data_IF_246057271951
#
_entry.id   IF_246057271951
#
_cell.length_a   1.000
_cell.length_b   1.000
_cell.length_c   1.000
_cell.angle_alpha   90.00
_cell.angle_beta   90.00
_cell.angle_gamma   90.00
#
_symmetry.space_group_name_H-M   'P 1'
#
loop_
_entity.id
_entity.type
_entity.pdbx_description
1 polymer ?
#
# COMPACT_ATOMS: atom_id res chain seq x y z
N UNK A 1 -5.20 39.62 -48.62
CA UNK A 1 -6.38 37.78 -48.25
C UNK A 1 -5.59 36.76 -47.51
N UNK A 2 -4.17 36.79 -49.09
CA UNK A 2 -3.72 35.53 -49.14
C UNK A 2 -2.88 35.65 -47.97
N UNK A 3 -2.08 36.16 -47.37
CA UNK A 3 -0.85 36.49 -46.09
C UNK A 3 -1.49 35.82 -44.62
N UNK A 4 -2.82 36.40 -44.80
CA UNK A 4 -3.61 36.29 -43.24
C UNK A 4 -3.98 34.65 -43.41
N UNK A 5 -3.79 33.92 -44.33
CA UNK A 5 -4.45 32.16 -44.57
C UNK A 5 -3.46 31.43 -43.65
N UNK A 6 -2.10 31.84 -44.11
CA UNK A 6 -0.81 31.52 -43.22
C UNK A 6 -0.71 31.65 -42.06
N UNK A 7 -1.27 32.64 -41.58
CA UNK A 7 -0.53 32.88 -39.97
C UNK A 7 -1.60 32.31 -39.30
N UNK A 8 -3.29 32.23 -39.54
CA UNK A 8 -4.15 31.48 -39.29
C UNK A 8 -3.50 30.22 -39.08
N UNK A 9 -3.26 29.70 -40.24
CA UNK A 9 -2.83 27.86 -40.16
C UNK A 9 -1.37 27.73 -39.44
N UNK A 10 -0.69 28.67 -39.05
CA UNK A 10 0.54 28.58 -38.40
C UNK A 10 0.07 28.33 -37.04
N UNK A 11 -0.84 29.30 -36.57
CA UNK A 11 -1.70 29.84 -35.00
C UNK A 11 -1.81 28.21 -34.83
N UNK A 12 -2.97 27.74 -35.62
CA UNK A 12 -4.02 26.81 -35.50
C UNK A 12 -2.46 25.33 -35.01
N UNK A 13 -1.58 25.48 -35.71
CA UNK A 13 -0.25 24.26 -35.37
C UNK A 13 -0.10 24.61 -34.29
N UNK A 14 0.48 25.96 -33.75
CA UNK A 14 0.95 26.20 -32.58
C UNK A 14 -0.20 26.17 -31.89
N UNK A 15 -1.33 26.19 -31.30
CA UNK A 15 -2.17 26.13 -30.20
C UNK A 15 -2.63 23.46 -30.55
N UNK A 16 -2.33 23.12 -31.60
CA UNK A 16 -2.22 21.69 -31.33
C UNK A 16 -1.74 21.07 -31.07
N UNK A 17 0.02 21.66 -30.57
CA UNK A 17 1.17 21.06 -30.01
C UNK A 17 1.45 21.29 -28.76
N UNK A 18 0.43 22.29 -28.32
CA UNK A 18 -0.29 22.43 -26.49
C UNK A 18 -0.43 21.54 -26.48
N UNK A 19 -1.70 20.63 -27.01
CA UNK A 19 -2.55 20.04 -26.45
C UNK A 19 -2.51 18.76 -26.67
N UNK A 20 -1.09 18.62 -27.00
CA UNK A 20 -0.72 17.03 -27.48
C UNK A 20 0.75 16.65 -26.50
N UNK A 21 1.14 17.70 -25.58
CA UNK A 21 2.15 17.74 -24.62
C UNK A 21 1.18 17.78 -23.07
N UNK A 22 -0.28 17.16 -22.86
CA UNK A 22 -0.58 16.65 -21.80
C UNK A 22 0.76 15.91 -21.18
N UNK A 23 1.33 16.64 -20.13
CA UNK A 23 1.89 16.47 -19.27
C UNK A 23 1.26 14.96 -18.25
N UNK A 24 1.32 13.48 -18.91
CA UNK A 24 1.48 12.81 -17.49
C UNK A 24 2.13 13.11 -16.33
N UNK A 25 1.94 13.56 -15.38
CA UNK A 25 2.60 13.60 -14.03
C UNK A 25 2.18 12.11 -13.28
N UNK A 26 3.67 11.82 -13.17
CA UNK A 26 2.89 10.49 -12.28
C UNK A 26 2.53 10.72 -11.27
N UNK A 27 1.70 9.69 -10.87
CA UNK A 27 1.07 9.98 -9.21
C UNK A 27 1.92 9.40 -8.45
N UNK A 28 1.98 10.70 -7.29
CA UNK A 28 2.17 10.79 -5.84
C UNK A 28 2.14 9.66 -5.68
N UNK A 29 1.00 8.93 -5.62
CA UNK A 29 1.07 7.55 -5.11
C UNK A 29 1.51 6.50 -5.49
N UNK A 30 2.63 5.48 -4.90
CA UNK A 30 2.88 4.88 -5.18
C UNK A 30 2.35 3.47 -4.14
N UNK A 31 1.88 2.15 -4.74
CA UNK A 31 1.45 1.12 -3.98
C UNK A 31 2.26 -0.24 -4.62
N UNK A 32 2.13 -1.00 -3.27
CA UNK A 32 3.53 -2.23 -3.53
C UNK A 32 2.49 -3.35 -2.68
N UNK A 33 2.59 -4.64 -3.79
CA UNK A 33 1.80 -5.19 -2.60
C UNK A 33 2.74 -6.39 -2.29
N UNK A 34 2.27 -7.64 -1.37
CA UNK A 34 3.10 -8.47 -0.83
C UNK A 34 2.96 -9.54 -0.34
N UNK A 35 3.44 -10.82 -0.45
CA UNK A 35 2.57 -11.96 -0.08
C UNK A 35 2.54 -12.23 1.41
N UNK A 36 1.30 -12.12 2.34
CA UNK A 36 2.19 -12.99 3.95
C UNK A 36 1.36 -14.23 4.07
N UNK A 37 2.42 -14.68 5.10
CA UNK A 37 2.89 -15.84 5.28
C UNK A 37 1.69 -16.44 6.56
N UNK A 38 1.62 -15.28 7.96
CA UNK A 38 1.08 -15.31 9.40
C UNK A 38 0.62 -14.03 9.44
N UNK A 39 -0.73 -14.03 9.95
CA UNK A 39 -0.98 -13.28 10.61
C UNK A 39 -1.61 -13.72 11.98
N UNK A 40 -0.71 -12.63 13.03
CA UNK A 40 -1.24 -12.55 14.39
C UNK A 40 -1.75 -11.92 15.00
N UNK A 41 -3.26 -11.92 15.36
CA UNK A 41 -4.00 -10.80 16.30
C UNK A 41 -3.01 -10.84 17.68
N UNK A 42 -2.59 -9.12 18.13
CA UNK A 42 -3.01 -8.61 19.32
C UNK A 42 -3.68 -7.55 20.14
N UNK A 43 -3.84 -7.67 21.26
CA UNK A 43 -4.41 -6.31 21.79
C UNK A 43 -3.44 -5.29 21.05
N UNK A 44 -2.94 -4.58 21.55
CA UNK A 44 -2.37 -3.80 20.41
C UNK A 44 -2.36 -3.77 19.04
N UNK A 45 -2.05 -4.63 18.07
CA UNK A 45 -2.33 -4.84 16.48
C UNK A 45 -2.03 -5.99 16.20
N UNK A 46 -1.94 -6.05 14.85
CA UNK A 46 -1.34 -7.19 14.19
C UNK A 46 -0.24 -7.44 13.91
N UNK A 47 0.54 -8.70 14.23
CA UNK A 47 1.89 -8.81 13.97
C UNK A 47 1.80 -9.67 12.15
N UNK A 48 2.79 -9.49 11.15
CA UNK A 48 2.40 -9.89 10.24
C UNK A 48 3.54 -10.04 9.57
N UNK A 49 3.55 -11.60 9.31
CA UNK A 49 5.16 -12.20 8.34
C UNK A 49 4.35 -11.69 7.05
N UNK A 50 5.69 -11.14 6.55
CA UNK A 50 5.43 -11.71 4.90
C UNK A 50 6.70 -11.67 4.33
N UNK A 51 6.97 -11.83 3.00
CA UNK A 51 7.87 -12.48 1.93
C UNK A 51 8.75 -11.61 1.23
N UNK A 52 9.85 -10.97 1.60
CA UNK A 52 10.94 -10.07 1.13
C UNK A 52 11.02 -10.58 -0.36
N UNK A 53 11.88 -9.82 -1.04
CA UNK A 53 12.40 -10.04 -2.53
C UNK A 53 13.17 -11.07 -2.62
N UNK A 54 14.01 -11.11 -1.61
CA UNK A 54 15.02 -11.84 -1.43
C UNK A 54 14.49 -13.24 -0.81
N UNK A 55 13.27 -13.91 -0.77
CA UNK A 55 12.46 -14.74 -0.26
C UNK A 55 12.42 -15.38 1.24
N UNK A 56 13.22 -14.13 1.98
CA UNK A 56 13.21 -14.63 3.72
C UNK A 56 11.97 -13.92 4.39
N UNK A 57 11.81 -14.34 5.55
CA UNK A 57 10.60 -13.92 6.11
C UNK A 57 11.12 -12.41 6.89
N UNK A 58 10.03 -11.24 6.44
CA UNK A 58 10.32 -10.00 7.25
C UNK A 58 9.13 -10.07 7.59
N UNK A 59 9.01 -8.83 9.28
CA UNK A 59 7.66 -8.80 9.88
C UNK A 59 7.47 -7.84 10.10
N UNK A 60 6.04 -7.15 10.31
CA UNK A 60 6.00 -5.89 10.67
C UNK A 60 4.36 -5.82 11.41
N UNK A 61 4.51 -4.36 12.26
CA UNK A 61 3.41 -4.46 13.45
C UNK A 61 2.56 -2.90 12.44
N UNK A 62 1.13 -3.59 12.61
CA UNK A 62 0.50 -2.96 12.40
C UNK A 62 -0.32 -2.04 14.24
N UNK A 63 -0.37 -1.32 13.90
CA UNK A 63 -1.06 -0.66 15.34
C UNK A 63 -2.52 -0.56 15.51
N UNK A 64 -3.42 -0.80 16.36
CA UNK A 64 -5.21 -0.79 15.88
C UNK A 64 -5.56 0.89 15.55
N UNK A 65 -4.20 1.76 16.56
CA UNK A 65 -4.64 3.00 16.25
C UNK A 65 -4.76 3.74 14.91
N UNK A 66 -3.50 3.11 14.56
CA UNK A 66 -3.41 3.43 12.69
C UNK A 66 -4.97 2.74 11.76
N UNK A 67 -5.72 1.40 12.74
CA UNK A 67 -7.10 1.51 12.03
C UNK A 67 -8.32 2.70 12.09
N UNK A 68 -8.11 3.12 13.34
CA UNK A 68 -8.71 4.80 14.16
C UNK A 68 -8.00 5.59 13.42
N UNK A 69 -6.99 5.83 12.76
CA UNK A 69 -6.68 7.65 12.08
C UNK A 69 -6.65 6.80 10.34
N UNK A 70 -7.56 5.97 9.96
CA UNK A 70 -7.43 5.32 8.58
C UNK A 70 -6.30 5.50 7.67
N UNK A 71 -4.97 4.98 8.56
CA UNK A 71 -3.59 4.68 8.16
C UNK A 71 -3.67 3.22 7.41
N UNK A 72 -4.44 2.14 8.48
CA UNK A 72 -4.64 0.98 8.39
C UNK A 72 -6.28 0.61 7.55
N UNK A 73 -6.15 -0.40 6.63
CA UNK A 73 -7.53 -1.07 6.81
C UNK A 73 -7.63 -2.76 7.13
N UNK A 74 -7.95 -3.35 7.69
CA UNK A 74 -8.09 -4.67 8.07
C UNK A 74 -9.56 -5.37 6.77
N UNK A 75 -9.62 -5.98 5.61
CA UNK A 75 -9.92 -6.53 5.12
C UNK A 75 -10.24 -8.00 5.52
N UNK A 76 -11.33 -8.72 6.26
CA UNK A 76 -11.23 -10.14 6.09
C UNK A 76 -12.43 -11.07 4.51
N UNK A 77 -12.70 -11.63 4.37
CA UNK A 77 -12.69 -12.66 3.43
C UNK A 77 -12.34 -14.07 3.10
N UNK A 78 -12.97 -14.61 2.01
CA UNK A 78 -12.48 -15.85 1.58
C UNK A 78 -11.56 -16.30 0.23
N UNK A 79 -10.87 -14.99 -0.19
CA UNK A 79 -10.12 -15.01 -1.51
C UNK A 79 -9.30 -15.93 -1.11
N UNK A 80 -8.46 -17.11 -2.31
CA UNK A 80 -7.39 -17.88 -2.07
C UNK A 80 -6.29 -17.05 -2.49
N UNK A 81 -6.32 -16.20 -2.60
CA UNK A 81 -5.13 -15.00 -2.37
C UNK A 81 -4.53 -14.30 -0.83
N UNK A 82 -5.78 -14.42 -0.19
CA UNK A 82 -5.29 -14.04 1.14
C UNK A 82 -4.44 -15.24 2.05
N UNK A 83 -3.70 -14.60 3.01
CA UNK A 83 -3.73 -13.50 3.17
C UNK A 83 -2.55 -12.68 2.67
N UNK A 84 -2.41 -11.30 2.57
CA UNK A 84 -1.79 -10.70 1.31
C UNK A 84 -1.94 -9.13 2.01
N UNK A 85 -0.93 -7.72 1.78
CA UNK A 85 -1.32 -7.00 2.00
C UNK A 85 -0.45 -5.65 0.89
N UNK A 86 -1.73 -4.48 1.09
CA UNK A 86 -0.88 -3.73 -0.32
C UNK A 86 -0.59 -1.92 0.83
N UNK A 87 0.45 -1.80 0.35
CA UNK A 87 0.78 -0.91 1.16
C UNK A 87 1.43 0.36 0.03
N UNK A 88 0.84 1.36 0.81
CA UNK A 88 0.80 3.12 -0.19
C UNK A 88 1.23 3.50 0.41
N UNK A 89 2.17 4.25 -0.50
CA UNK A 89 3.00 5.84 -0.22
C UNK A 89 2.55 6.82 -0.93
N UNK A 90 2.43 8.28 -0.46
CA UNK A 90 2.08 9.44 -0.80
C UNK A 90 3.27 10.08 -0.81
N UNK A 91 4.19 10.85 -2.12
CA UNK A 91 4.76 11.49 -2.04
C UNK A 91 5.89 11.16 -1.37
N UNK A 92 6.51 9.89 -1.63
CA UNK A 92 7.72 8.79 -0.66
C UNK A 92 7.19 8.52 0.71
N UNK A 93 6.41 9.23 1.29
CA UNK A 93 5.90 8.63 3.04
C UNK A 93 5.22 7.66 2.98
N UNK A 94 4.96 6.96 3.88
CA UNK A 94 3.73 6.22 4.40
C UNK A 94 2.90 6.80 5.03
N UNK A 95 1.66 6.25 3.73
CA UNK A 95 0.14 6.85 3.22
C UNK A 95 -0.93 6.06 4.56
N UNK A 96 -0.83 4.65 3.62
CA UNK A 96 -1.93 3.68 4.32
C UNK A 96 -1.44 2.06 4.08
N UNK A 97 -1.85 2.00 5.13
CA UNK A 97 -1.46 -0.16 4.59
C UNK A 97 -3.28 -0.53 4.97
N UNK A 98 -3.38 -1.80 3.67
CA UNK A 98 -4.37 -2.42 3.50
C UNK A 98 -4.24 -4.10 4.16
N UNK A 99 -4.77 -4.91 4.86
CA UNK A 99 -4.25 -5.91 5.04
C UNK A 99 -5.13 -6.58 4.99
N UNK A 100 -5.71 -7.76 3.78
CA UNK A 100 -6.64 -8.72 3.68
C UNK A 100 -6.24 -10.13 4.41
N UNK A 101 -7.17 -10.32 4.71
CA UNK A 101 -7.40 -11.74 6.04
C UNK A 101 -7.94 -12.63 6.00
N UNK A 102 -7.71 -14.01 6.05
CA UNK A 102 -8.76 -15.15 5.90
C UNK A 102 -10.14 -14.37 7.00
N UNK A 103 -11.27 -14.56 6.44
CA UNK A 103 -12.54 -14.22 7.79
C UNK A 103 -12.34 -15.49 8.36
N UNK A 104 -12.25 -16.77 8.58
CA UNK A 104 -11.78 -17.77 9.18
C UNK A 104 -11.08 -17.90 10.20
N UNK A 105 -11.19 -18.06 11.62
CA UNK A 105 -9.76 -17.82 12.24
C UNK A 105 -9.33 -19.20 12.42
N UNK A 106 -9.74 -20.34 12.06
CA UNK A 106 -9.02 -21.59 11.90
C UNK A 106 -8.21 -21.84 10.40
N UNK A 107 -8.35 -20.94 9.50
CA UNK A 107 -7.25 -20.67 8.47
C UNK A 107 -5.77 -20.81 8.77
N UNK A 108 -5.14 -21.15 7.92
CA UNK A 108 -3.69 -21.60 8.25
C UNK A 108 -2.92 -20.11 7.72
N UNK A 109 -3.42 -19.11 7.67
CA UNK A 109 -3.06 -17.80 7.09
C UNK A 109 -3.08 -17.40 8.61
N UNK A 110 -4.03 -17.71 9.67
CA UNK A 110 -3.60 -17.30 10.70
C UNK A 110 -2.40 -17.98 11.97
N UNK A 111 -1.89 -16.99 12.72
CA UNK A 111 -0.85 -17.61 13.67
C UNK A 111 -1.48 -17.25 15.32
N UNK A 112 -0.97 -17.96 16.06
CA UNK A 112 -1.54 -17.87 17.71
C UNK A 112 0.26 -17.28 17.96
N UNK A 113 0.14 -16.12 18.77
CA UNK A 113 1.35 -15.59 19.31
C UNK A 113 1.55 -15.60 20.86
N UNK A 114 2.43 -16.64 21.22
CA UNK A 114 2.77 -16.94 22.41
C UNK A 114 2.48 -16.06 23.61
N UNK A 115 1.47 -16.34 24.35
CA UNK A 115 1.16 -15.51 25.55
C UNK A 115 2.71 -14.87 26.46
N UNK A 116 3.95 -15.77 26.48
CA UNK A 116 5.57 -15.70 26.75
C UNK A 116 6.09 -14.90 26.56
N UNK A 117 5.80 -14.06 24.98
CA UNK A 117 6.41 -12.82 23.98
C UNK A 117 5.66 -11.76 24.50
N UNK A 118 5.74 -10.82 24.97
CA UNK A 118 5.50 -9.51 24.93
C UNK A 118 6.04 -8.96 23.85
N UNK A 119 5.22 -8.17 22.91
CA UNK A 119 5.74 -7.73 21.65
C UNK A 119 4.94 -6.60 21.45
N UNK A 120 4.43 -6.00 22.90
CA UNK A 120 3.30 -4.56 23.18
C UNK A 120 3.96 -3.71 22.62
N UNK A 121 5.43 -3.63 23.00
CA UNK A 121 5.94 -2.14 22.35
C UNK A 121 6.43 -2.30 21.24
N UNK A 122 6.77 -3.16 20.24
CA UNK A 122 6.84 -3.07 18.82
C UNK A 122 5.38 -2.62 18.00
N UNK A 123 4.64 -2.31 18.70
CA UNK A 123 2.87 -1.88 18.15
C UNK A 123 3.09 0.18 18.35
N UNK A 124 4.22 0.45 19.05
CA UNK A 124 4.40 2.34 18.93
C UNK A 124 5.37 2.42 17.72
N UNK A 125 4.66 2.40 16.83
CA UNK A 125 5.47 3.02 15.74
C UNK A 125 4.51 3.75 14.71
N UNK A 126 5.01 5.10 14.22
CA UNK A 126 4.04 5.94 13.52
C UNK A 126 4.19 5.72 11.83
N UNK A 127 5.92 4.53 11.72
CA UNK A 127 5.51 4.21 10.11
C UNK A 127 6.03 2.79 10.21
N UNK A 128 5.51 2.36 8.63
CA UNK A 128 5.69 1.38 8.40
C UNK A 128 7.02 1.21 7.86
N UNK A 129 7.39 0.35 8.75
CA UNK A 129 8.97 -0.40 8.44
C UNK A 129 9.48 -1.37 7.31
N UNK A 130 9.84 -1.36 6.30
CA UNK A 130 10.11 -2.59 5.63
C UNK A 130 11.15 -2.89 4.88
N UNK A 131 11.78 -4.19 5.11
CA UNK A 131 12.94 -4.40 4.01
C UNK A 131 12.10 -4.87 2.89
N UNK A 132 12.26 -4.87 1.74
CA UNK A 132 12.15 -5.65 0.24
C UNK A 132 13.17 -6.46 -0.08
#
# INVERSE_FOLDING_TARGET
MKTMRHVAGFLLFLVAGHLLLAEVLPSDLYVKTVYVTKVYAHEKGYKVLYVKSNLDIGEVYIPLSWVAEKKAVIVPGNDPAFPYMSIYWKKGEFFKVILYVPEKPDHPGWGILPRTEDVSALFEVDTLQMEF
#
